data_IF_629008903358
#
_entry.id   IF_629008903358
#
_cell.length_a   1.000
_cell.length_b   1.000
_cell.length_c   1.000
_cell.angle_alpha   90.00
_cell.angle_beta   90.00
_cell.angle_gamma   90.00
#
_symmetry.space_group_name_H-M   'P 1'
#
loop_
_entity.id
_entity.type
_entity.pdbx_description
1 polymer ?
#
# COMPACT_ATOMS: atom_id res chain seq x y z
N UNK A 1 -2.76 -4.52 -4.56
CA UNK A 1 -2.29 -4.07 -5.84
C UNK A 1 -1.54 -3.68 -6.37
N UNK A 2 -0.41 -4.19 -7.68
CA UNK A 2 0.42 -3.83 -7.63
C UNK A 2 0.94 -1.92 -8.31
N UNK A 3 2.64 -1.57 -7.83
CA UNK A 3 2.64 -0.44 -8.49
C UNK A 3 4.15 -0.89 -9.15
N UNK A 4 4.70 0.14 -9.70
CA UNK A 4 6.09 0.07 -10.62
C UNK A 4 7.26 0.44 -9.85
N UNK A 5 6.71 1.26 -8.87
CA UNK A 5 7.95 2.26 -8.17
C UNK A 5 7.42 2.67 -7.15
N UNK A 6 8.61 2.70 -6.11
CA UNK A 6 8.65 3.20 -4.88
C UNK A 6 8.07 4.55 -4.56
N UNK A 7 7.71 5.10 -5.30
CA UNK A 7 7.51 6.72 -4.92
C UNK A 7 5.84 6.59 -5.17
N UNK A 8 5.06 5.51 -5.96
CA UNK A 8 3.92 5.55 -6.11
C UNK A 8 3.04 5.24 -4.85
N UNK A 9 3.95 3.80 -4.45
CA UNK A 9 3.80 3.19 -3.17
C UNK A 9 3.71 3.73 -2.20
N UNK A 10 4.54 4.49 -1.37
CA UNK A 10 4.91 5.90 -0.72
C UNK A 10 3.73 6.56 -0.68
N UNK A 11 2.89 7.48 -2.14
CA UNK A 11 1.74 7.91 -2.30
C UNK A 11 0.31 7.33 -1.43
N UNK A 12 0.50 5.79 -1.84
CA UNK A 12 -0.69 5.52 -1.56
C UNK A 12 -0.50 5.11 0.10
N UNK A 13 0.69 4.68 0.52
CA UNK A 13 0.74 4.97 1.61
C UNK A 13 0.03 6.04 2.52
N UNK A 14 0.92 6.93 2.07
CA UNK A 14 0.27 8.42 2.66
C UNK A 14 -1.28 8.70 2.41
N UNK A 15 -1.71 8.08 1.49
CA UNK A 15 -3.21 8.33 1.10
C UNK A 15 -4.07 7.61 2.14
N UNK A 16 -3.78 6.38 2.25
CA UNK A 16 -4.31 5.47 3.02
C UNK A 16 -4.67 6.04 4.22
N UNK A 17 -3.32 5.91 4.77
CA UNK A 17 -3.13 6.73 6.03
C UNK A 17 -4.29 8.11 6.60
N UNK A 18 -4.08 8.71 5.56
CA UNK A 18 -5.00 9.75 5.57
C UNK A 18 -6.16 9.43 5.96
N UNK A 19 -6.57 8.97 4.74
CA UNK A 19 -8.50 7.98 4.35
C UNK A 19 -8.29 7.59 6.17
N UNK A 20 -7.51 6.38 6.77
CA UNK A 20 -7.84 5.77 7.91
C UNK A 20 -8.27 7.01 8.99
N UNK A 21 -7.59 7.40 9.17
CA UNK A 21 -7.72 8.91 10.21
C UNK A 21 -9.01 9.86 9.69
N UNK A 22 -9.22 9.84 8.30
CA UNK A 22 -10.63 10.47 8.23
C UNK A 22 -11.63 9.93 8.39
N UNK A 23 -11.80 8.11 8.19
CA UNK A 23 -12.71 6.99 8.75
C UNK A 23 -13.08 6.72 9.59
N UNK A 24 -12.08 6.83 11.12
CA UNK A 24 -12.01 6.27 12.00
C UNK A 24 -12.13 4.58 12.04
N UNK A 25 -11.41 3.97 10.59
CA UNK A 25 -11.69 2.86 9.89
C UNK A 25 -10.28 1.88 10.63
N UNK A 26 -9.32 2.48 11.34
CA UNK A 26 -8.03 1.39 11.62
C UNK A 26 -7.80 0.80 10.42
N UNK A 27 -7.98 1.06 9.67
CA UNK A 27 -7.10 0.62 7.86
C UNK A 27 -5.90 0.71 7.70
N UNK A 28 -5.00 0.34 7.29
CA UNK A 28 -3.63 0.75 7.28
C UNK A 28 -3.29 -0.21 5.70
N UNK A 29 -1.93 0.44 5.10
CA UNK A 29 -1.59 -0.48 4.10
C UNK A 29 -0.04 -0.69 4.31
N UNK A 30 0.61 -1.97 3.72
CA UNK A 30 1.95 -1.90 3.63
C UNK A 30 1.86 -2.57 2.36
N UNK A 31 3.39 -1.86 2.02
CA UNK A 31 3.73 -2.38 0.66
C UNK A 31 4.85 -3.21 0.77
N UNK A 32 5.39 -4.59 -0.65
CA UNK A 32 6.86 -5.47 -0.29
C UNK A 32 6.82 -5.68 -2.07
N UNK A 33 8.96 -5.63 -2.30
CA UNK A 33 9.01 -5.79 -3.03
C UNK A 33 8.65 -7.10 -3.38
N UNK A 34 7.79 -7.78 -4.53
CA UNK A 34 7.91 -8.79 -5.32
C UNK A 34 8.31 -8.99 -6.56
N UNK A 35 8.70 -10.54 -6.91
CA UNK A 35 8.95 -10.79 -8.09
C UNK A 35 7.50 -11.74 -8.91
N UNK A 36 7.33 -10.84 -9.41
CA UNK A 36 6.18 -11.17 -10.65
C UNK A 36 7.00 -12.26 -11.83
N UNK A 37 7.43 -13.30 -11.98
CA UNK A 37 7.58 -13.74 -13.16
C UNK A 37 9.31 -13.23 -13.35
N UNK A 38 9.66 -12.68 -14.31
CA UNK A 38 10.62 -11.98 -14.80
C UNK A 38 10.25 -10.43 -14.32
N UNK A 39 9.88 -9.85 -14.07
CA UNK A 39 9.76 -8.57 -13.13
C UNK A 39 9.61 -8.20 -11.88
N UNK A 40 10.31 -7.36 -11.94
CA UNK A 40 10.26 -6.99 -10.20
C UNK A 40 9.08 -5.96 -9.81
N UNK A 41 7.84 -6.09 -9.13
CA UNK A 41 6.80 -5.15 -8.85
C UNK A 41 6.36 -4.51 -7.19
N UNK A 42 6.09 -3.88 -6.68
CA UNK A 42 5.96 -3.78 -5.70
C UNK A 42 4.02 -3.91 -5.29
N UNK A 43 3.90 -4.77 -4.02
CA UNK A 43 2.33 -5.11 -3.99
C UNK A 43 2.19 -4.17 -2.75
N UNK A 44 1.15 -3.86 -2.77
CA UNK A 44 0.38 -2.65 -2.05
C UNK A 44 -0.67 -3.43 -1.57
N UNK A 45 -0.84 -3.84 -0.16
CA UNK A 45 -1.88 -4.57 0.72
C UNK A 45 -2.91 -3.57 1.89
N UNK A 46 -4.43 -4.17 2.01
CA UNK A 46 -4.74 -3.04 2.92
C UNK A 46 -4.88 -4.14 3.58
N UNK A 47 -4.93 -3.92 4.91
CA UNK A 47 -5.37 -4.36 6.03
C UNK A 47 -6.09 -3.54 7.32
N UNK A 48 -6.68 -4.06 8.15
CA UNK A 48 -7.68 -2.99 9.21
C UNK A 48 -7.49 -3.60 10.31
N UNK A 49 -6.82 -3.02 10.85
CA UNK A 49 -7.22 -3.52 12.99
C UNK A 49 -8.46 -3.65 13.35
N UNK A 50 -8.20 -4.65 13.94
CA UNK A 50 -9.81 -4.87 14.66
C UNK A 50 -9.46 -4.14 15.80
#
# INVERSE_FOLDING_TARGET
MYVNDEYTAEKMLIASNRLSIKLKNNTYMKWQWIKKGKKNVIACDFYKSE
#
